data_IF_446102892361
#
_entry.id   IF_446102892361
#
_cell.length_a   1.000
_cell.length_b   1.000
_cell.length_c   1.000
_cell.angle_alpha   90.00
_cell.angle_beta   90.00
_cell.angle_gamma   90.00
#
_symmetry.space_group_name_H-M   'P 1'
#
loop_
_entity.id
_entity.type
_entity.pdbx_description
1 polymer ?
#
# COMPACT_ATOMS: atom_id res chain seq x y z
N UNK A 1 -30.19 28.02 17.53
CA UNK A 1 -28.80 28.45 17.99
C UNK A 1 -28.05 27.32 17.86
N UNK A 2 -28.22 26.46 18.61
CA UNK A 2 -27.52 25.18 18.70
C UNK A 2 -26.56 24.43 17.49
N UNK A 3 -27.93 24.26 16.37
CA UNK A 3 -28.00 23.79 14.70
C UNK A 3 -26.68 24.76 14.49
N UNK A 4 -26.58 26.21 14.54
CA UNK A 4 -25.52 26.98 13.96
C UNK A 4 -24.73 26.97 13.88
N UNK A 5 -24.57 26.52 15.62
CA UNK A 5 -22.76 26.57 15.98
C UNK A 5 -22.24 24.74 15.69
N UNK A 6 -22.99 24.43 15.58
CA UNK A 6 -22.93 22.78 15.08
C UNK A 6 -22.14 22.89 14.01
N UNK A 7 -22.99 23.20 12.71
CA UNK A 7 -22.50 23.58 11.38
C UNK A 7 -21.08 24.38 11.00
N UNK A 8 -20.95 25.53 11.99
CA UNK A 8 -19.43 26.53 12.08
C UNK A 8 -18.84 25.65 12.67
N UNK A 9 -18.60 24.43 13.63
CA UNK A 9 -18.02 24.00 14.29
C UNK A 9 -17.58 22.65 13.55
N UNK A 10 -18.46 22.13 12.54
CA UNK A 10 -18.04 21.21 11.24
C UNK A 10 -17.38 21.74 10.36
N UNK A 11 -18.25 22.75 10.14
CA UNK A 11 -17.00 23.53 8.42
C UNK A 11 -15.75 23.51 9.22
N UNK A 12 -15.59 24.34 10.32
CA UNK A 12 -13.87 24.81 10.86
C UNK A 12 -13.03 23.60 10.79
N UNK A 13 -13.83 22.68 11.06
CA UNK A 13 -13.36 20.83 11.39
C UNK A 13 -12.97 20.67 9.59
N UNK A 14 -13.86 20.62 8.71
CA UNK A 14 -13.49 20.25 7.93
C UNK A 14 -12.42 21.10 7.29
N UNK A 15 -12.35 22.35 7.49
CA UNK A 15 -11.04 23.00 6.96
C UNK A 15 -10.22 22.32 6.82
N UNK A 16 -9.67 22.15 8.65
CA UNK A 16 -8.77 21.68 9.26
C UNK A 16 -8.58 20.76 8.57
N UNK A 17 -9.38 19.50 8.18
CA UNK A 17 -8.66 18.21 7.26
C UNK A 17 -8.40 18.47 6.16
N UNK A 18 -8.89 19.53 5.40
CA UNK A 18 -8.18 20.49 3.80
C UNK A 18 -7.31 20.24 4.23
N UNK A 19 -6.70 21.31 4.74
CA UNK A 19 -5.40 22.21 4.48
C UNK A 19 -4.74 21.08 5.69
N UNK A 20 -4.92 19.87 6.14
CA UNK A 20 -3.86 18.73 6.46
C UNK A 20 -3.48 18.09 4.99
N UNK A 21 -4.45 17.87 4.37
CA UNK A 21 -4.53 16.74 3.41
C UNK A 21 -3.35 17.91 1.89
N UNK A 22 -3.38 19.19 1.96
CA UNK A 22 -2.65 20.02 1.35
C UNK A 22 -1.31 20.24 1.78
N UNK A 23 -0.87 19.79 3.07
CA UNK A 23 0.15 19.69 3.90
C UNK A 23 0.27 21.59 4.21
N UNK A 24 -0.70 21.93 4.29
CA UNK A 24 -0.65 23.63 4.74
C UNK A 24 -1.00 23.47 6.66
N UNK A 25 0.45 25.06 6.76
CA UNK A 25 0.60 24.95 7.95
C UNK A 25 -0.45 25.26 9.40
N UNK A 26 -1.53 26.26 8.04
CA UNK A 26 -2.68 26.51 9.34
C UNK A 26 -3.65 26.71 7.83
N UNK A 27 -4.82 26.50 8.53
CA UNK A 27 -6.36 26.65 7.95
C UNK A 27 -6.72 28.29 7.02
N UNK A 28 -5.99 29.17 7.92
CA UNK A 28 -5.75 30.52 7.35
C UNK A 28 -5.44 30.49 6.17
N UNK A 29 -6.07 31.60 5.41
CA UNK A 29 -5.56 32.06 4.04
C UNK A 29 -5.85 31.81 3.07
N UNK A 30 -6.68 30.56 3.05
CA UNK A 30 -7.86 30.30 1.73
C UNK A 30 -9.08 29.76 1.59
N UNK A 31 -9.86 30.23 0.66
CA UNK A 31 -11.27 29.99 0.37
C UNK A 31 -11.48 29.36 -0.05
N UNK A 32 -12.58 28.56 -0.25
CA UNK A 32 -12.96 27.54 -0.34
C UNK A 32 -13.91 28.37 -1.85
N UNK A 33 -13.67 28.29 -2.66
CA UNK A 33 -14.75 28.64 -4.10
C UNK A 33 -15.81 28.13 -4.14
N UNK A 34 -17.12 28.46 -3.52
CA UNK A 34 -18.44 27.38 -3.62
C UNK A 34 -18.32 26.97 -5.46
N UNK A 35 -18.95 25.79 -5.42
CA UNK A 35 -18.91 25.71 -7.00
C UNK A 35 -20.41 25.99 -7.31
N UNK A 36 -20.07 26.73 -8.58
CA UNK A 36 -21.45 27.25 -9.76
C UNK A 36 -22.85 26.34 -9.64
N UNK A 37 -23.78 26.97 -9.11
CA UNK A 37 -24.68 26.23 -8.96
C UNK A 37 -25.50 25.89 -10.20
N UNK A 38 -24.95 25.62 -11.33
CA UNK A 38 -25.16 24.12 -12.37
C UNK A 38 -24.65 23.01 -12.05
N UNK A 39 -25.01 22.20 -11.78
CA UNK A 39 -24.44 20.69 -11.49
C UNK A 39 -24.99 19.92 -12.52
N UNK A 40 -24.20 19.72 -13.84
CA UNK A 40 -24.79 19.19 -14.79
C UNK A 40 -24.16 17.62 -14.13
N UNK A 41 -25.28 16.77 -14.17
CA UNK A 41 -25.17 15.18 -13.68
C UNK A 41 -24.67 14.62 -14.97
N UNK A 42 -23.70 13.75 -15.27
CA UNK A 42 -22.77 13.08 -16.49
C UNK A 42 -23.47 11.71 -16.05
N UNK A 43 -24.46 11.04 -17.14
CA UNK A 43 -24.35 9.81 -17.06
C UNK A 43 -23.32 9.04 -16.25
N UNK A 44 -23.54 7.86 -15.33
CA UNK A 44 -22.29 7.53 -14.60
C UNK A 44 -22.43 6.15 -15.33
N UNK A 45 -21.47 5.94 -15.32
CA UNK A 45 -20.59 4.43 -15.87
C UNK A 45 -21.01 3.35 -15.36
N UNK A 46 -21.67 2.01 -15.71
CA UNK A 46 -21.90 0.78 -15.10
C UNK A 46 -20.62 0.48 -14.87
N UNK A 47 -21.22 -0.22 -13.28
CA UNK A 47 -19.78 -0.75 -12.51
C UNK A 47 -19.08 -1.62 -12.89
N UNK A 48 -19.87 -2.46 -13.57
CA UNK A 48 -18.68 -3.43 -14.07
C UNK A 48 -17.86 -3.09 -15.48
N UNK A 49 -18.34 -2.13 -16.28
CA UNK A 49 -17.37 -1.63 -17.06
C UNK A 49 -16.09 -0.77 -16.10
N UNK A 50 -16.52 0.19 -15.39
CA UNK A 50 -15.25 0.21 -13.99
C UNK A 50 -14.75 -0.50 -13.72
N UNK A 51 -15.11 -1.52 -13.07
CA UNK A 51 -14.32 -2.78 -12.74
C UNK A 51 -13.16 -3.40 -13.36
N UNK A 52 -13.90 -3.38 -14.73
CA UNK A 52 -12.85 -4.28 -16.07
C UNK A 52 -11.75 -3.15 -16.25
N UNK A 53 -12.24 -1.99 -16.31
CA UNK A 53 -11.00 -0.74 -16.66
C UNK A 53 -10.00 -1.12 -15.06
N UNK A 54 -10.60 -0.86 -14.24
CA UNK A 54 -9.46 -0.84 -12.84
C UNK A 54 -8.80 -1.98 -13.06
N UNK A 55 -8.69 -2.78 -13.25
CA UNK A 55 -8.58 -4.51 -13.10
C UNK A 55 -7.01 -4.02 -13.77
N UNK A 56 -7.10 -3.15 -15.03
CA UNK A 56 -5.98 -2.95 -16.01
C UNK A 56 -4.92 -1.96 -15.10
N UNK A 57 -5.41 -0.94 -14.39
CA UNK A 57 -4.31 0.16 -14.31
C UNK A 57 -4.68 0.39 -12.47
N UNK A 58 -5.34 -0.72 -11.81
CA UNK A 58 -5.24 -0.61 -10.25
C UNK A 58 -3.62 -0.96 -9.52
N UNK A 59 -3.13 0.11 -8.99
CA UNK A 59 -1.67 -0.80 -8.85
C UNK A 59 -1.85 -1.02 -7.41
N UNK A 60 -3.05 -1.68 -6.73
CA UNK A 60 -3.09 -2.40 -5.73
C UNK A 60 -3.34 -3.49 -6.19
N UNK A 61 -3.66 -4.03 -7.45
CA UNK A 61 -3.83 -5.55 -8.23
C UNK A 61 -2.68 -5.94 -8.85
N UNK A 62 -2.30 -5.07 -9.15
CA UNK A 62 -1.06 -5.16 -9.99
C UNK A 62 0.40 -5.83 -8.87
N UNK A 63 0.26 -5.00 -7.72
CA UNK A 63 1.19 -5.09 -6.26
C UNK A 63 0.82 -6.67 -6.02
N UNK A 64 -0.90 -7.01 -5.86
CA UNK A 64 -0.74 -8.35 -5.56
C UNK A 64 -0.48 -8.98 -6.68
N UNK A 65 -0.52 -8.94 -7.69
CA UNK A 65 0.26 -10.27 -8.78
C UNK A 65 1.42 -10.37 -8.64
N UNK A 66 2.58 -9.26 -8.60
CA UNK A 66 3.45 -9.47 -8.22
C UNK A 66 3.98 -10.26 -7.33
N UNK A 67 3.18 -9.93 -6.13
CA UNK A 67 3.81 -10.82 -4.64
C UNK A 67 3.49 -12.49 -5.14
N UNK A 68 2.27 -12.72 -5.94
CA UNK A 68 1.91 -14.21 -6.52
C UNK A 68 3.52 -14.57 -7.21
N UNK A 69 3.57 -13.96 -7.70
CA UNK A 69 4.81 -14.14 -8.84
C UNK A 69 5.89 -14.45 -8.12
N UNK A 70 5.98 -13.71 -7.17
CA UNK A 70 7.37 -13.68 -6.13
C UNK A 70 7.51 -14.80 -4.86
N UNK A 71 5.85 -15.09 -5.14
CA UNK A 71 5.95 -16.73 -4.04
C UNK A 71 6.07 -17.56 -5.17
N UNK A 72 5.79 -17.85 -6.68
CA UNK A 72 6.32 -18.58 -7.34
C UNK A 72 7.41 -18.35 -7.43
N UNK A 73 8.17 -17.60 -7.24
CA UNK A 73 9.60 -17.97 -7.35
C UNK A 73 9.99 -17.97 -6.25
N UNK A 74 9.83 -18.23 -4.83
CA UNK A 74 10.04 -18.71 -3.65
C UNK A 74 10.30 -20.24 -3.58
N UNK A 75 8.93 -20.45 -4.63
CA UNK A 75 9.06 -22.53 -4.58
C UNK A 75 10.57 -22.79 -5.52
N UNK A 76 10.69 -22.40 -6.41
CA UNK A 76 12.05 -22.45 -6.92
C UNK A 76 13.26 -22.38 -6.20
N UNK A 77 13.40 -21.30 -5.29
CA UNK A 77 14.21 -20.68 -4.38
C UNK A 77 14.34 -21.83 -3.63
N UNK A 78 13.22 -22.31 -3.11
CA UNK A 78 13.31 -23.66 -2.01
C UNK A 78 13.92 -24.91 -2.54
N UNK A 79 13.45 -25.12 -4.00
CA UNK A 79 13.87 -26.14 -4.99
C UNK A 79 14.91 -26.34 -5.01
N UNK A 80 16.12 -25.10 -4.97
CA UNK A 80 17.24 -24.94 -5.19
C UNK A 80 18.38 -25.83 -3.76
N UNK A 81 17.56 -25.81 -2.84
CA UNK A 81 18.35 -26.60 -1.74
C UNK A 81 18.35 -27.72 -2.30
N UNK A 82 17.62 -28.60 -3.06
CA UNK A 82 18.02 -29.64 -3.40
C UNK A 82 19.20 -30.28 -4.50
N UNK A 83 19.82 -28.55 -4.77
CA UNK A 83 21.05 -28.44 -5.75
C UNK A 83 22.68 -28.28 -5.04
N UNK A 84 23.37 -29.06 -5.54
CA UNK A 84 24.76 -28.86 -4.92
C UNK A 84 25.33 -27.34 -5.41
N UNK A 85 25.60 -27.31 -3.91
CA UNK A 85 26.44 -25.48 -3.98
C UNK A 85 27.54 -25.51 -3.42
N UNK A 86 28.33 -24.58 -4.73
CA UNK A 86 29.68 -23.84 -4.83
C UNK A 86 29.75 -23.12 -4.12
N UNK A 87 30.76 -22.72 -3.39
CA UNK A 87 31.36 -21.35 -2.54
C UNK A 87 32.83 -21.14 -2.94
N UNK A 88 32.76 -20.17 -3.33
CA UNK A 88 34.06 -19.57 -3.49
C UNK A 88 34.39 -18.35 -2.53
N UNK A 89 35.11 -18.51 -1.44
CA UNK A 89 35.51 -17.73 -0.39
C UNK A 89 37.73 -17.21 -0.98
N UNK A 90 37.66 -16.10 -0.32
CA UNK A 90 39.09 -15.48 -0.26
C UNK A 90 39.16 -14.71 0.74
N UNK A 91 40.03 -14.56 1.28
CA UNK A 91 40.29 -13.65 2.80
C UNK A 91 42.23 -13.13 2.83
N UNK A 92 42.18 -12.45 3.12
CA UNK A 92 43.20 -11.85 3.95
C UNK A 92 43.15 -11.49 5.23
N UNK A 93 44.30 -11.76 6.32
CA UNK A 93 44.39 -11.44 7.55
C UNK A 93 45.84 -11.45 7.66
N UNK A 94 46.29 -10.63 9.01
CA UNK A 94 47.69 -10.82 9.55
C UNK A 94 47.40 -10.68 11.01
N UNK A 95 48.49 -10.67 11.91
CA UNK A 95 48.62 -11.03 13.11
C UNK A 95 49.46 -10.11 14.05
N UNK A 96 49.36 -9.87 15.06
CA UNK A 96 49.94 -9.04 15.79
C UNK A 96 50.17 -10.00 17.41
N UNK A 97 51.05 -10.43 17.71
CA UNK A 97 51.40 -10.97 19.44
C UNK A 97 52.46 -10.30 20.10
N UNK A 98 52.14 -10.41 21.16
CA UNK A 98 53.26 -10.39 22.31
C UNK A 98 53.52 -11.33 23.11
N UNK A 99 54.86 -11.57 23.86
CA UNK A 99 54.86 -12.73 24.59
C UNK A 99 55.67 -12.04 25.61
N UNK A 100 54.97 -12.72 26.94
CA UNK A 100 55.64 -12.00 28.10
C UNK A 100 55.37 -10.43 28.37
N UNK A 101 54.77 -9.34 27.54
CA UNK A 101 54.75 -8.81 27.47
C UNK A 101 55.43 -7.41 26.57
N UNK A 102 56.15 -8.07 25.77
CA UNK A 102 57.45 -8.05 25.02
C UNK A 102 56.73 -8.14 23.04
N UNK A 103 56.89 -6.97 22.32
CA UNK A 103 57.00 -7.72 21.06
C UNK A 103 58.13 -7.97 20.62
N UNK A 104 57.65 -9.37 20.26
CA UNK A 104 58.92 -10.24 19.19
C UNK A 104 59.55 -9.54 18.25
N UNK A 105 58.73 -8.14 17.43
CA UNK A 105 59.35 -7.67 16.40
C UNK A 105 58.33 -6.52 16.60
N UNK A 106 58.53 -5.72 15.56
CA UNK A 106 58.21 -4.47 15.50
C UNK A 106 56.61 -4.40 15.33
N UNK A 107 55.32 -3.63 15.29
CA UNK A 107 54.35 -3.80 14.84
C UNK A 107 54.19 -4.03 13.48
N UNK A 108 54.89 -3.23 12.57
CA UNK A 108 54.79 -3.05 11.21
C UNK A 108 55.35 -4.08 10.55
N UNK A 109 56.27 -4.88 11.11
CA UNK A 109 57.28 -6.15 11.00
C UNK A 109 56.59 -7.25 10.85
N UNK A 110 55.55 -7.31 12.26
CA UNK A 110 54.84 -8.33 12.56
C UNK A 110 53.38 -8.41 11.37
N UNK A 111 52.84 -7.51 11.22
CA UNK A 111 51.65 -7.49 10.41
C UNK A 111 52.17 -7.46 8.97
N UNK A 112 53.42 -7.35 8.29
CA UNK A 112 54.02 -7.72 7.06
C UNK A 112 53.98 -9.17 6.94
N UNK A 113 54.74 -9.77 8.11
CA UNK A 113 55.53 -10.63 8.34
C UNK A 113 54.36 -12.13 8.18
N UNK A 114 53.43 -11.79 9.26
CA UNK A 114 51.91 -12.91 9.43
C UNK A 114 51.02 -12.33 8.15
N UNK A 115 51.12 -11.53 7.78
CA UNK A 115 50.08 -11.51 6.14
C UNK A 115 49.92 -12.62 5.74
N UNK A 116 48.42 -13.54 5.75
CA UNK A 116 48.22 -14.91 5.32
C UNK A 116 47.15 -14.06 4.28
N UNK A 117 47.51 -14.90 3.29
CA UNK A 117 45.80 -14.47 1.55
C UNK A 117 45.25 -15.99 1.32
N UNK A 118 44.46 -16.21 1.20
CA UNK A 118 43.67 -17.38 1.11
C UNK A 118 42.43 -17.32 0.30
N UNK A 119 42.60 -18.26 -1.14
CA UNK A 119 41.48 -18.65 -1.93
C UNK A 119 40.94 -19.53 -1.67
N UNK A 120 39.76 -20.16 -1.37
CA UNK A 120 39.11 -21.67 -1.33
C UNK A 120 37.93 -21.68 -2.01
N UNK A 121 37.92 -23.27 -2.56
CA UNK A 121 36.62 -23.43 -3.71
C UNK A 121 36.12 -24.51 -2.77
N UNK A 122 34.58 -24.23 -2.37
CA UNK A 122 33.68 -25.59 -1.73
C UNK A 122 32.71 -25.73 -2.43
N UNK A 123 32.21 -27.48 -2.65
CA UNK A 123 31.56 -28.12 -2.73
C UNK A 123 30.47 -28.70 -1.71
N UNK A 124 29.61 -28.20 -1.92
CA UNK A 124 28.61 -29.24 -0.76
C UNK A 124 27.50 -29.30 -1.41
N UNK A 125 27.37 -31.29 -1.24
CA UNK A 125 25.70 -31.80 -1.92
C UNK A 125 25.53 -32.36 -1.43
N UNK A 126 23.89 -31.95 -0.79
CA UNK A 126 22.67 -32.63 0.48
C UNK A 126 22.30 -33.97 -0.05
N UNK A 127 22.79 -34.65 0.28
CA UNK A 127 22.53 -36.18 0.35
C UNK A 127 21.57 -36.59 1.39
N UNK A 128 21.32 -36.00 2.46
CA UNK A 128 20.23 -36.40 3.28
C UNK A 128 20.26 -35.32 4.59
N UNK A 129 19.31 -34.21 4.16
CA UNK A 129 18.62 -33.42 5.39
C UNK A 129 17.45 -33.29 6.07
N UNK A 130 16.99 -34.68 6.55
CA UNK A 130 16.14 -35.12 7.10
C UNK A 130 14.51 -34.77 6.87
N UNK A 131 14.53 -34.58 5.52
CA UNK A 131 13.22 -34.21 4.84
C UNK A 131 13.11 -32.14 5.12
N UNK A 132 14.28 -31.79 5.54
CA UNK A 132 14.14 -30.18 5.32
C UNK A 132 13.70 -29.63 4.55
N UNK A 133 13.91 -29.74 3.15
CA UNK A 133 14.07 -29.06 1.88
C UNK A 133 12.75 -29.80 1.32
N UNK A 134 12.01 -31.00 1.68
CA UNK A 134 11.08 -31.56 1.08
C UNK A 134 9.19 -30.49 1.51
N UNK A 135 9.92 -30.14 2.82
CA UNK A 135 9.14 -29.87 3.82
C UNK A 135 8.61 -27.47 3.54
N UNK A 136 10.17 -27.37 3.72
CA UNK A 136 10.35 -26.19 2.86
C UNK A 136 9.48 -25.49 1.33
N UNK A 137 9.78 -26.50 0.47
CA UNK A 137 9.49 -26.61 -0.72
C UNK A 137 7.49 -26.68 -0.21
N UNK A 138 7.35 -27.68 0.33
CA UNK A 138 5.41 -27.59 0.43
C UNK A 138 4.83 -26.17 1.29
N UNK A 139 6.01 -25.82 2.11
CA UNK A 139 5.53 -24.69 3.46
C UNK A 139 5.55 -23.58 1.97
N UNK A 140 6.59 -23.47 1.27
CA UNK A 140 6.54 -22.39 -0.12
C UNK A 140 5.21 -22.38 -0.91
N UNK A 141 4.45 -23.95 -1.16
CA UNK A 141 3.40 -23.81 -2.13
C UNK A 141 2.25 -23.64 -1.54
N UNK A 142 1.84 -23.77 0.07
CA UNK A 142 0.98 -23.43 0.67
C UNK A 142 1.09 -21.80 0.44
N UNK A 143 2.31 -20.97 1.01
CA UNK A 143 2.42 -19.50 0.74
C UNK A 143 1.92 -19.19 -0.49
N UNK A 144 2.55 -19.70 -1.54
CA UNK A 144 2.00 -19.12 -2.93
C UNK A 144 0.22 -19.51 -3.13
N UNK A 145 -0.49 -20.94 -2.41
CA UNK A 145 -1.72 -20.74 -2.38
C UNK A 145 -2.16 -19.68 -1.40
N UNK A 146 -1.69 -18.89 -0.64
CA UNK A 146 -2.09 -17.94 0.23
C UNK A 146 -2.06 -16.53 -0.42
N UNK A 147 -0.97 -16.71 -1.12
CA UNK A 147 -1.15 -15.53 -2.04
C UNK A 147 -1.74 -15.21 -3.40
N UNK A 148 -2.20 -16.39 -3.89
CA UNK A 148 -3.96 -16.84 -4.75
C UNK A 148 -4.76 -16.14 -4.18
N UNK A 149 -5.04 -17.11 -2.87
CA UNK A 149 -6.13 -16.34 -1.94
C UNK A 149 -6.53 -15.01 -2.26
N UNK A 150 -5.36 -14.25 -1.54
CA UNK A 150 -5.04 -12.65 -1.31
C UNK A 150 -5.49 -12.13 -2.51
N UNK A 151 -4.63 -12.19 -3.89
CA UNK A 151 -5.68 -11.80 -5.03
C UNK A 151 -6.28 -11.54 -5.44
N UNK A 152 -7.12 -12.76 -5.02
CA UNK A 152 -8.86 -12.88 -5.24
C UNK A 152 -9.80 -12.21 -4.31
N UNK A 153 -8.91 -12.09 -2.93
CA UNK A 153 -9.79 -11.67 -2.11
C UNK A 153 -9.09 -9.79 -2.80
N UNK A 154 -8.64 -9.18 -3.04
CA UNK A 154 -8.29 -7.78 -3.35
C UNK A 154 -9.19 -7.74 -4.32
N UNK A 155 -9.67 -8.87 -5.08
CA UNK A 155 -10.47 -8.65 -6.81
C UNK A 155 -11.69 -8.19 -6.08
N UNK A 156 -12.16 -8.84 -5.28
CA UNK A 156 -13.81 -9.33 -4.98
C UNK A 156 -13.91 -8.09 -3.50
N UNK A 157 -12.49 -7.34 -3.27
CA UNK A 157 -12.97 -6.27 -2.71
C UNK A 157 -13.00 -4.87 -3.56
N UNK A 158 -12.09 -4.64 -4.00
CA UNK A 158 -12.51 -3.54 -5.40
C UNK A 158 -13.61 -3.52 -6.27
N UNK A 159 -14.51 -4.99 -6.41
CA UNK A 159 -15.52 -4.99 -7.14
C UNK A 159 -16.12 -4.55 -5.98
N UNK A 160 -16.04 -4.84 -4.62
CA UNK A 160 -17.07 -4.45 -3.83
C UNK A 160 -17.35 -2.69 -3.40
N UNK A 161 -15.77 -2.14 -3.60
CA UNK A 161 -15.92 -0.44 -2.93
C UNK A 161 -16.25 0.26 -4.79
N UNK A 162 -16.21 -0.47 -5.65
CA UNK A 162 -16.93 0.05 -6.93
C UNK A 162 -18.52 -0.15 -6.96
N UNK A 163 -18.96 -1.26 -6.75
CA UNK A 163 -20.67 -0.94 -6.30
C UNK A 163 -20.62 -0.10 -5.25
N UNK A 164 -20.10 -0.06 -4.00
CA UNK A 164 -20.80 0.72 -3.58
C UNK A 164 -20.72 2.45 -3.67
N UNK A 165 -19.16 2.10 -3.75
CA UNK A 165 -18.84 3.92 -4.85
C UNK A 165 -20.48 4.51 -5.79
N UNK A 166 -20.94 3.52 -6.74
CA UNK A 166 -21.61 3.68 -7.44
C UNK A 166 -22.81 3.89 -6.98
N UNK A 167 -23.56 3.08 -6.13
CA UNK A 167 -24.48 3.44 -5.39
C UNK A 167 -24.45 4.88 -4.33
N UNK A 168 -23.67 4.97 -4.11
CA UNK A 168 -23.74 6.42 -3.21
C UNK A 168 -24.01 7.19 -3.94
N UNK A 169 -23.07 7.20 -5.19
CA UNK A 169 -23.03 8.32 -6.59
C UNK A 169 -24.47 8.53 -6.82
N UNK A 170 -25.22 7.15 -7.30
CA UNK A 170 -26.67 7.61 -7.73
C UNK A 170 -27.75 7.69 -6.59
N UNK A 171 -27.27 7.34 -5.13
CA UNK A 171 -28.17 8.04 -4.26
C UNK A 171 -28.00 9.54 -3.76
N UNK A 172 -26.81 10.07 -4.13
CA UNK A 172 -26.65 11.06 -3.64
C UNK A 172 -27.31 12.41 -4.54
N UNK A 173 -26.91 11.67 -6.46
CA UNK A 173 -28.46 12.25 -6.92
C UNK A 173 -29.63 12.70 -7.11
N UNK A 174 -30.15 11.42 -6.18
CA UNK A 174 -31.43 11.52 -6.30
C UNK A 174 -31.96 12.18 -4.95
N UNK A 175 -30.73 12.25 -4.20
CA UNK A 175 -31.00 12.92 -2.70
C UNK A 175 -30.82 14.77 -3.53
N UNK A 176 -29.88 14.77 -4.05
CA UNK A 176 -29.95 16.10 -4.81
C UNK A 176 -31.23 16.86 -5.23
N UNK A 177 -31.59 16.36 -6.55
CA UNK A 177 -32.78 16.43 -7.25
C UNK A 177 -34.15 16.64 -5.90
N UNK A 178 -34.09 15.81 -5.24
CA UNK A 178 -35.56 15.50 -4.09
C UNK A 178 -35.14 16.82 -3.68
N UNK A 179 -33.77 17.23 -2.78
CA UNK A 179 -34.06 18.73 -2.08
C UNK A 179 -33.84 19.68 -2.97
N UNK A 180 -33.61 20.01 -4.37
CA UNK A 180 -34.00 20.79 -5.30
C UNK A 180 -35.36 21.35 -4.94
N UNK A 181 -35.78 20.14 -5.44
CA UNK A 181 -37.70 20.48 -5.48
C UNK A 181 -38.31 20.60 -4.38
N UNK A 182 -37.71 20.10 -2.82
CA UNK A 182 -37.96 20.83 -1.96
C UNK A 182 -38.05 21.93 -1.18
N UNK A 183 -36.47 22.67 -1.49
CA UNK A 183 -36.39 24.48 -2.21
C UNK A 183 -37.12 24.60 -2.87
N UNK A 184 -37.69 24.29 -3.95
CA UNK A 184 -38.57 25.12 -4.72
C UNK A 184 -40.15 25.15 -4.36
N UNK A 185 -40.78 24.09 -3.64
CA UNK A 185 -41.79 24.17 -2.99
C UNK A 185 -42.67 24.90 -1.74
N UNK A 186 -40.69 24.74 -0.78
CA UNK A 186 -40.95 25.44 -0.02
C UNK A 186 -40.59 27.31 -0.13
N UNK A 187 -39.70 27.47 -1.00
CA UNK A 187 -40.16 28.79 -1.55
C UNK A 187 -41.13 29.36 -1.93
N UNK A 188 -41.89 29.05 -2.83
CA UNK A 188 -43.19 29.14 -3.24
C UNK A 188 -44.57 28.84 -2.02
N UNK A 189 -44.18 27.97 -1.14
CA UNK A 189 -45.14 28.37 0.27
C UNK A 189 -44.90 29.39 1.14
N UNK A 190 -43.67 29.88 0.83
CA UNK A 190 -42.83 31.35 1.80
C UNK A 190 -43.88 32.56 1.11
N UNK A 191 -43.45 32.48 -0.57
CA UNK A 191 -44.00 33.55 -1.13
C UNK A 191 -45.83 33.54 -1.22
N UNK A 192 -46.33 32.47 -0.92
CA UNK A 192 -47.73 32.58 -1.07
C UNK A 192 -48.57 32.72 0.88
N UNK A 193 -47.88 32.33 1.81
CA UNK A 193 -47.77 32.74 2.90
C UNK A 193 -47.76 34.46 3.07
N UNK A 194 -46.59 35.58 2.87
CA UNK A 194 -46.18 36.12 2.76
C UNK A 194 -46.82 37.00 2.03
N UNK A 195 -47.60 36.77 1.05
CA UNK A 195 -48.79 37.58 0.49
C UNK A 195 -50.33 37.32 0.49
N UNK A 196 -50.74 36.67 2.24
CA UNK A 196 -51.59 36.73 2.91
C UNK A 196 -51.46 37.71 4.22
N UNK A 197 -50.34 37.92 4.35
CA UNK A 197 -49.65 38.84 5.44
C UNK A 197 -49.52 39.98 5.24
N UNK A 198 -49.70 40.36 4.45
CA UNK A 198 -49.49 41.91 3.51
C UNK A 198 -50.80 42.33 2.42
#
# INVERSE_FOLDING_TARGET
EMAAVQSDNTYKLSLLDLSQLLELPTPEGFILQSPEDSLEFVPLTPPDDIYAEAMIYKPGIKAAEYRLEGADKSIRIAQGAFYPRISLSAGMGSSYYTMNGKAASSFHSQLKNNLSKYVGLSLSVPIFNRFSTRNRVRAARLQQIGMSLQLDNAKKTLYKEIQQAWYNAVAAESKYKSSELAVKANEESFRLMSGKFN
#
